data_IF_918499876367
#
_entry.id   IF_918499876367
#
_cell.length_a   1.000
_cell.length_b   1.000
_cell.length_c   1.000
_cell.angle_alpha   90.00
_cell.angle_beta   90.00
_cell.angle_gamma   90.00
#
_symmetry.space_group_name_H-M   'P 1'
#
loop_
_entity.id
_entity.type
_entity.pdbx_description
1 polymer ?
#
# COMPACT_ATOMS: atom_id res chain seq x y z
N UNK A 1 19.31 44.17 -63.27
CA UNK A 1 20.06 43.63 -62.15
C UNK A 1 19.43 43.33 -60.52
N UNK A 2 18.30 44.56 -60.76
CA UNK A 2 18.29 45.39 -59.19
C UNK A 2 16.88 44.11 -58.75
N UNK A 3 16.06 43.55 -60.23
CA UNK A 3 14.94 43.20 -59.80
C UNK A 3 14.69 41.68 -59.58
N UNK A 4 16.58 40.80 -60.79
CA UNK A 4 16.43 39.53 -60.20
C UNK A 4 17.31 39.08 -59.13
N UNK A 5 17.96 39.95 -57.96
CA UNK A 5 18.01 40.08 -56.89
C UNK A 5 16.58 40.13 -55.65
N UNK A 6 16.05 41.35 -56.19
CA UNK A 6 15.03 41.00 -55.29
C UNK A 6 14.28 40.12 -55.20
N UNK A 7 14.07 39.42 -56.31
CA UNK A 7 13.34 38.04 -56.59
C UNK A 7 14.28 36.64 -56.05
N UNK A 8 15.18 36.93 -55.31
CA UNK A 8 16.02 35.97 -55.21
C UNK A 8 16.02 36.19 -53.76
N UNK A 9 16.41 37.31 -53.04
CA UNK A 9 16.02 37.50 -51.42
C UNK A 9 14.38 37.08 -51.40
N UNK A 10 13.46 37.38 -52.01
CA UNK A 10 12.10 37.13 -51.58
C UNK A 10 11.67 35.70 -51.87
N UNK A 11 12.59 34.72 -52.41
CA UNK A 11 12.88 33.17 -52.68
C UNK A 11 13.25 32.97 -51.53
N UNK A 12 14.64 33.44 -51.02
CA UNK A 12 15.36 33.17 -49.42
C UNK A 12 14.72 33.14 -48.47
N UNK A 13 13.64 34.46 -48.07
CA UNK A 13 12.97 34.50 -47.53
C UNK A 13 11.77 33.51 -46.92
N UNK A 14 11.43 33.48 -48.27
CA UNK A 14 9.90 32.19 -48.12
C UNK A 14 10.26 31.06 -48.01
N UNK A 15 11.82 30.68 -48.66
CA UNK A 15 12.25 29.28 -47.98
C UNK A 15 12.62 29.29 -46.05
N UNK A 16 13.27 29.79 -46.10
CA UNK A 16 13.75 30.31 -44.65
C UNK A 16 12.01 30.04 -43.45
N UNK A 17 11.19 31.20 -44.28
CA UNK A 17 10.19 31.16 -43.39
C UNK A 17 8.92 29.35 -43.47
N UNK A 18 9.31 28.58 -44.59
CA UNK A 18 8.34 27.55 -44.66
C UNK A 18 8.98 26.53 -43.52
N UNK A 19 10.41 26.39 -43.36
CA UNK A 19 11.35 25.40 -42.59
C UNK A 19 11.06 26.08 -40.83
N UNK A 20 10.52 27.46 -40.93
CA UNK A 20 10.10 27.91 -39.87
C UNK A 20 8.86 26.97 -39.06
N UNK A 21 8.03 27.33 -40.21
CA UNK A 21 6.57 26.94 -40.33
C UNK A 21 6.59 25.31 -40.21
N UNK A 22 7.46 24.71 -41.02
CA UNK A 22 7.66 22.70 -40.58
C UNK A 22 7.85 22.57 -39.05
N UNK A 23 8.65 23.24 -38.46
CA UNK A 23 9.52 22.88 -37.13
C UNK A 23 8.76 23.45 -35.89
N UNK A 24 8.04 24.69 -36.17
CA UNK A 24 6.63 24.68 -35.12
C UNK A 24 5.21 23.76 -35.06
N UNK A 25 5.45 23.20 -36.90
CA UNK A 25 4.44 22.68 -37.15
C UNK A 25 4.45 21.39 -36.16
N UNK A 26 5.93 20.77 -36.26
CA UNK A 26 6.36 19.54 -35.68
C UNK A 26 6.27 19.34 -34.44
N UNK A 27 6.52 20.83 -33.58
CA UNK A 27 6.34 21.10 -32.31
C UNK A 27 5.00 20.94 -31.91
N UNK A 28 4.02 21.25 -32.94
CA UNK A 28 2.79 21.76 -32.54
C UNK A 28 2.05 20.08 -32.29
N UNK A 29 2.74 19.42 -33.03
CA UNK A 29 2.59 17.66 -33.25
C UNK A 29 3.19 16.63 -31.67
N UNK A 30 3.69 17.43 -31.33
CA UNK A 30 5.10 17.05 -29.80
C UNK A 30 6.35 16.35 -30.35
N UNK A 31 6.63 16.32 -31.44
CA UNK A 31 7.71 16.35 -31.93
C UNK A 31 8.90 17.74 -31.60
N UNK A 32 9.65 16.86 -30.32
CA UNK A 32 10.24 17.73 -29.70
C UNK A 32 12.03 17.57 -30.65
N UNK A 33 11.87 16.44 -31.39
CA UNK A 33 13.53 16.19 -31.79
C UNK A 33 13.36 16.67 -33.04
N UNK A 34 12.35 17.65 -34.09
CA UNK A 34 12.17 18.61 -34.38
C UNK A 34 13.56 19.45 -34.77
N UNK A 35 14.21 19.86 -35.53
CA UNK A 35 15.14 20.99 -35.75
C UNK A 35 14.85 21.84 -36.82
N UNK A 36 15.34 23.00 -36.94
CA UNK A 36 15.50 24.03 -38.43
C UNK A 36 17.11 23.89 -38.49
N UNK A 37 17.19 23.18 -39.43
CA UNK A 37 18.28 23.41 -40.20
C UNK A 37 18.41 24.59 -41.47
N UNK A 38 19.07 25.77 -40.11
CA UNK A 38 19.26 27.04 -40.92
C UNK A 38 20.56 27.93 -40.23
N UNK A 39 21.81 27.79 -41.22
CA UNK A 39 23.02 28.24 -40.67
C UNK A 39 23.20 29.89 -41.67
N UNK A 40 22.99 31.04 -40.86
CA UNK A 40 23.13 32.08 -41.17
C UNK A 40 23.08 33.07 -40.74
N UNK A 41 24.38 34.07 -40.84
CA UNK A 41 24.89 34.93 -39.95
C UNK A 41 24.01 36.46 -40.00
N UNK A 42 22.70 35.90 -39.66
CA UNK A 42 21.41 36.78 -40.22
C UNK A 42 20.91 36.81 -38.62
N UNK A 43 19.02 37.69 -38.59
CA UNK A 43 18.17 37.02 -37.57
C UNK A 43 17.34 35.78 -37.66
N UNK A 44 17.79 35.29 -39.11
CA UNK A 44 16.99 34.03 -39.19
C UNK A 44 17.83 33.12 -38.35
N UNK A 45 19.11 32.83 -38.91
CA UNK A 45 20.08 31.96 -37.65
C UNK A 45 19.89 32.07 -36.55
N UNK A 46 20.21 33.46 -35.85
CA UNK A 46 19.45 33.70 -34.39
C UNK A 46 18.10 33.12 -34.17
N UNK A 47 17.64 33.20 -34.68
CA UNK A 47 16.28 32.62 -34.60
C UNK A 47 15.89 30.79 -34.56
N UNK A 48 16.91 30.42 -35.84
CA UNK A 48 17.18 28.83 -35.69
C UNK A 48 17.79 28.40 -34.56
N UNK A 49 18.50 29.26 -34.24
CA UNK A 49 19.42 28.78 -32.65
C UNK A 49 18.68 28.62 -31.99
N UNK A 50 17.75 29.41 -31.43
CA UNK A 50 17.14 29.78 -30.51
C UNK A 50 15.94 29.13 -30.34
N UNK A 51 15.27 28.56 -31.63
CA UNK A 51 13.98 27.64 -31.61
C UNK A 51 14.70 26.36 -30.96
N UNK A 52 15.96 25.75 -31.96
CA UNK A 52 16.46 24.52 -31.68
C UNK A 52 17.00 24.28 -30.00
N UNK A 53 17.39 25.42 -29.61
CA UNK A 53 17.41 25.32 -28.10
C UNK A 53 16.31 25.00 -27.38
N UNK A 54 15.34 25.80 -27.49
CA UNK A 54 13.93 25.75 -26.89
C UNK A 54 13.19 24.54 -26.93
N UNK A 55 13.51 23.80 -28.19
CA UNK A 55 13.39 22.30 -28.87
C UNK A 55 14.07 21.51 -27.46
N UNK A 56 14.99 21.47 -27.63
CA UNK A 56 15.96 20.58 -26.86
C UNK A 56 16.08 20.47 -25.30
N UNK A 57 15.68 21.83 -24.65
CA UNK A 57 15.29 22.26 -23.81
C UNK A 57 13.86 21.48 -23.37
N UNK A 58 12.80 21.85 -23.79
CA UNK A 58 11.53 20.72 -23.96
C UNK A 58 11.55 19.70 -23.82
N UNK A 59 12.76 18.64 -24.89
CA UNK A 59 13.06 17.42 -24.80
C UNK A 59 13.58 17.09 -23.63
N UNK A 60 14.61 17.51 -22.78
CA UNK A 60 14.87 17.05 -21.71
C UNK A 60 13.73 17.32 -20.58
N UNK A 61 12.97 17.85 -20.64
CA UNK A 61 11.97 18.51 -19.59
C UNK A 61 10.78 16.91 -19.76
N UNK A 62 10.12 16.35 -20.62
CA UNK A 62 9.76 16.05 -21.24
C UNK A 62 10.41 14.02 -21.15
N UNK A 63 11.74 14.12 -21.33
CA UNK A 63 12.68 12.94 -20.86
C UNK A 63 12.54 12.83 -19.34
N UNK A 64 13.20 13.97 -18.16
CA UNK A 64 13.24 13.73 -17.34
C UNK A 64 11.39 13.44 -16.36
N UNK A 65 10.62 13.71 -16.87
CA UNK A 65 9.18 13.57 -16.48
C UNK A 65 8.94 12.10 -16.32
N UNK A 66 9.49 11.23 -17.85
CA UNK A 66 9.09 10.00 -18.51
C UNK A 66 10.11 9.46 -17.32
N UNK A 67 11.50 9.51 -17.22
CA UNK A 67 12.00 8.92 -16.38
C UNK A 67 11.61 8.76 -15.28
N UNK A 68 11.21 10.01 -14.53
CA UNK A 68 10.31 10.22 -12.91
C UNK A 68 9.24 9.09 -12.63
N UNK A 69 8.35 8.99 -13.78
CA UNK A 69 7.40 8.31 -14.00
C UNK A 69 7.28 6.85 -14.01
N UNK A 70 8.32 6.87 -14.88
CA UNK A 70 9.04 5.26 -15.42
C UNK A 70 9.84 4.91 -13.62
N UNK A 71 9.93 5.53 -13.06
CA UNK A 71 10.52 5.25 -11.61
C UNK A 71 9.48 5.35 -10.74
N UNK A 72 8.27 5.39 -10.67
CA UNK A 72 7.33 5.68 -9.80
C UNK A 72 6.48 4.21 -10.77
N UNK A 73 6.17 3.81 -11.68
CA UNK A 73 5.97 2.65 -11.81
C UNK A 73 6.65 1.28 -11.36
N UNK A 74 7.77 1.60 -11.08
CA UNK A 74 8.19 0.40 -10.57
C UNK A 74 8.59 0.49 -8.95
N UNK A 75 7.59 1.62 -8.28
CA UNK A 75 7.78 1.38 -6.65
C UNK A 75 8.89 2.38 -6.36
N UNK A 76 9.42 3.03 -7.18
CA UNK A 76 10.63 4.28 -6.78
C UNK A 76 10.58 5.14 -6.78
N UNK A 77 10.52 5.72 -5.34
CA UNK A 77 9.75 6.92 -5.42
C UNK A 77 10.97 7.46 -4.00
N UNK A 78 12.21 7.09 -4.35
CA UNK A 78 12.93 7.98 -4.11
C UNK A 78 14.42 8.09 -5.16
N UNK A 79 13.70 7.95 -6.28
CA UNK A 79 14.79 8.40 -7.50
C UNK A 79 14.84 10.34 -7.34
N UNK A 80 15.80 10.97 -7.34
CA UNK A 80 15.84 12.22 -8.19
C UNK A 80 15.58 12.54 -9.35
N UNK A 81 15.47 14.18 -9.91
CA UNK A 81 15.55 14.31 -10.93
C UNK A 81 16.66 14.36 -11.73
N UNK A 82 17.13 14.32 -12.66
CA UNK A 82 18.09 14.03 -13.84
C UNK A 82 18.36 15.51 -14.02
N UNK A 83 17.93 16.48 -14.06
CA UNK A 83 17.72 17.59 -14.43
C UNK A 83 16.92 18.75 -13.39
N UNK A 84 17.10 20.18 -13.17
CA UNK A 84 16.58 20.96 -13.06
C UNK A 84 15.89 21.61 -13.54
N UNK A 85 14.19 22.12 -13.56
CA UNK A 85 13.38 22.53 -14.14
C UNK A 85 13.19 23.76 -14.13
N UNK A 86 13.48 25.14 -14.67
CA UNK A 86 13.42 26.11 -14.81
C UNK A 86 11.73 26.80 -15.02
N UNK A 87 11.76 27.96 -14.92
CA UNK A 87 10.44 29.18 -14.83
C UNK A 87 9.48 28.21 -14.76
N UNK A 88 8.28 28.23 -14.99
CA UNK A 88 7.14 27.57 -14.96
C UNK A 88 6.94 26.07 -14.26
N UNK A 89 8.00 25.11 -15.49
CA UNK A 89 8.50 23.84 -15.46
C UNK A 89 8.81 23.54 -13.82
N UNK A 90 9.40 24.64 -12.92
CA UNK A 90 9.41 24.12 -11.40
C UNK A 90 8.20 23.89 -11.24
N UNK A 91 7.07 24.07 -11.54
CA UNK A 91 5.48 23.20 -10.45
C UNK A 91 5.51 22.03 -10.63
N UNK A 92 5.74 21.72 -11.96
CA UNK A 92 5.95 20.30 -11.76
C UNK A 92 6.67 18.99 -11.48
N UNK A 93 7.79 19.88 -11.29
CA UNK A 93 9.60 19.13 -10.26
C UNK A 93 8.75 18.91 -9.02
N UNK A 94 8.50 20.16 -8.55
CA UNK A 94 7.69 20.48 -7.01
C UNK A 94 6.73 19.62 -6.68
N UNK A 95 5.34 19.28 -7.93
CA UNK A 95 4.81 18.32 -7.94
C UNK A 95 4.88 16.73 -7.45
N UNK A 96 5.63 16.34 -8.45
CA UNK A 96 6.39 15.09 -8.61
C UNK A 96 7.10 15.02 -7.24
N UNK A 97 7.86 15.86 -6.45
CA UNK A 97 8.67 15.41 -5.41
C UNK A 97 7.60 15.50 -4.27
N UNK A 98 6.62 16.56 -4.20
CA UNK A 98 5.25 15.84 -3.19
C UNK A 98 4.80 14.48 -3.28
N UNK A 99 4.68 14.24 -4.68
CA UNK A 99 3.82 12.96 -4.91
C UNK A 99 5.24 12.01 -4.27
N UNK A 100 5.91 12.06 -4.77
CA UNK A 100 7.34 11.03 -3.97
C UNK A 100 7.65 10.88 -2.57
N UNK A 101 7.34 12.00 -1.87
CA UNK A 101 7.30 11.70 -0.19
C UNK A 101 6.02 11.52 0.56
N UNK A 102 4.79 11.55 -0.43
CA UNK A 102 3.36 11.15 0.36
C UNK A 102 3.07 9.96 -0.20
N UNK A 103 4.05 9.23 -1.31
CA UNK A 103 3.89 7.84 -1.54
C UNK A 103 4.82 6.93 -0.67
N UNK A 104 5.97 7.58 -0.63
CA UNK A 104 7.19 7.05 0.42
C UNK A 104 5.65 6.99 2.36
N UNK A 105 5.78 7.93 2.56
CA UNK A 105 5.22 8.29 3.64
C UNK A 105 3.51 6.72 3.82
N UNK A 106 3.35 7.21 2.44
CA UNK A 106 2.10 5.92 2.92
C UNK A 106 3.00 4.42 2.84
N UNK A 107 3.93 4.52 2.02
CA UNK A 107 4.51 3.10 2.32
C UNK A 107 4.96 2.87 3.50
N UNK A 108 5.39 3.71 3.74
CA UNK A 108 6.25 3.45 5.57
C UNK A 108 4.68 3.18 6.70
N UNK A 109 3.54 4.06 6.56
CA UNK A 109 2.65 3.98 7.24
C UNK A 109 1.97 2.51 7.06
N UNK A 110 2.13 1.86 6.00
CA UNK A 110 1.44 0.37 5.59
C UNK A 110 2.13 -0.64 5.93
N UNK A 111 3.38 -0.08 6.19
CA UNK A 111 4.30 -1.78 7.02
C UNK A 111 4.35 -1.69 8.17
N UNK A 112 4.24 0.04 8.91
CA UNK A 112 3.70 -0.51 10.67
C UNK A 112 2.50 -1.07 10.56
N UNK A 113 1.48 -0.66 9.71
CA UNK A 113 0.29 -1.00 10.10
C UNK A 113 0.24 -2.80 9.74
N UNK A 114 1.10 -3.53 8.42
CA UNK A 114 0.91 -4.74 8.39
C UNK A 114 1.92 -5.32 9.51
N UNK A 115 2.41 -5.19 10.17
CA UNK A 115 3.63 -5.61 11.52
C UNK A 115 2.56 -5.46 12.20
N UNK A 116 1.64 -4.30 12.93
CA UNK A 116 0.74 -4.52 13.90
C UNK A 116 -0.50 -5.56 13.72
N UNK A 117 -1.09 -5.58 12.69
CA UNK A 117 -1.86 -7.05 12.04
C UNK A 117 -0.99 -8.24 12.51
N UNK A 118 0.15 -8.08 11.94
CA UNK A 118 0.87 -9.84 11.90
C UNK A 118 1.30 -9.55 13.93
N UNK A 119 1.59 -9.11 14.05
CA UNK A 119 1.88 -8.88 15.67
C UNK A 119 0.38 -9.13 16.63
N UNK A 120 -0.70 -8.57 16.54
CA UNK A 120 -2.26 -9.05 16.61
C UNK A 120 -2.76 -10.31 16.25
N UNK A 121 -2.26 -10.42 14.86
CA UNK A 121 -2.64 -12.02 14.39
C UNK A 121 -1.82 -12.83 15.68
N UNK A 122 -0.43 -13.17 15.78
CA UNK A 122 0.11 -14.13 16.90
C UNK A 122 -0.55 -13.98 18.42
N UNK A 123 -1.09 -12.81 18.83
CA UNK A 123 -1.66 -12.64 20.00
C UNK A 123 -3.36 -13.22 20.09
N UNK A 124 -3.86 -13.39 19.19
CA UNK A 124 -5.01 -13.74 19.37
C UNK A 124 -4.72 -15.53 18.68
N UNK A 125 -3.73 -16.01 17.73
CA UNK A 125 -3.78 -17.39 17.84
C UNK A 125 -2.76 -17.64 19.63
N UNK A 126 -1.59 -16.80 20.14
CA UNK A 126 -1.88 -17.67 21.58
C UNK A 126 -2.64 -17.91 22.41
N UNK A 127 -4.11 -16.85 22.17
CA UNK A 127 -4.95 -16.74 23.21
C UNK A 127 -6.31 -17.92 22.93
N UNK A 128 -6.23 -18.28 21.63
CA UNK A 128 -6.72 -19.03 21.05
C UNK A 128 -6.36 -20.41 21.84
N UNK A 129 -5.38 -20.61 21.36
CA UNK A 129 -4.62 -21.81 22.16
C UNK A 129 -4.44 -22.57 23.51
N UNK A 130 -4.17 -21.01 24.19
CA UNK A 130 -4.19 -20.90 26.05
C UNK A 130 -6.24 -21.16 25.95
N UNK A 131 -7.08 -20.73 25.72
CA UNK A 131 -8.63 -20.56 25.66
C UNK A 131 -8.77 -22.63 25.53
N UNK A 132 -8.09 -22.84 24.14
CA UNK A 132 -7.89 -24.77 24.06
C UNK A 132 -7.61 -25.48 25.23
N UNK A 133 -6.44 -25.13 25.44
CA UNK A 133 -5.82 -25.73 26.99
C UNK A 133 -6.95 -25.93 27.99
N UNK A 134 -7.18 -24.46 28.72
CA UNK A 134 -8.50 -24.40 29.44
C UNK A 134 -9.59 -24.87 29.62
N UNK A 135 -9.96 -25.05 28.18
CA UNK A 135 -11.18 -25.69 28.21
C UNK A 135 -11.17 -27.32 28.12
N UNK A 136 -10.33 -27.82 27.86
CA UNK A 136 -9.50 -29.24 28.05
C UNK A 136 -9.36 -29.64 29.61
N UNK A 137 -9.25 -28.11 30.30
CA UNK A 137 -9.09 -28.81 31.98
C UNK A 137 -10.09 -28.00 32.18
N UNK A 138 -11.09 -27.79 32.04
CA UNK A 138 -11.86 -27.36 32.24
C UNK A 138 -13.26 -28.60 32.26
N UNK A 139 -12.87 -29.55 30.94
CA UNK A 139 -13.79 -30.90 30.58
C UNK A 139 -13.22 -31.77 31.82
N UNK A 140 -12.09 -31.95 32.35
CA UNK A 140 -11.43 -32.67 32.86
C UNK A 140 -11.91 -32.99 34.41
N UNK A 141 -12.25 -31.81 34.47
CA UNK A 141 -12.43 -30.79 36.15
C UNK A 141 -13.72 -31.32 35.81
N UNK A 142 -14.67 -31.44 35.06
CA UNK A 142 -15.72 -31.17 35.20
C UNK A 142 -16.23 -33.25 35.41
N UNK A 143 -15.37 -33.88 35.11
CA UNK A 143 -15.37 -35.06 34.50
C UNK A 143 -15.25 -35.29 36.20
N UNK A 144 -14.45 -35.47 36.81
CA UNK A 144 -14.39 -35.41 37.91
C UNK A 144 -14.55 -35.37 39.04
N UNK A 145 -15.98 -33.89 38.80
CA UNK A 145 -16.90 -34.06 39.58
C UNK A 145 -18.15 -34.61 39.58
N UNK A 146 -18.43 -34.83 37.95
CA UNK A 146 -19.40 -35.92 37.97
C UNK A 146 -19.42 -37.15 38.91
N UNK A 147 -17.51 -37.97 38.40
CA UNK A 147 -17.66 -38.58 39.44
C UNK A 147 -18.15 -38.73 41.35
N UNK A 148 -17.28 -37.83 41.56
CA UNK A 148 -17.59 -37.56 42.86
C UNK A 148 -18.90 -37.29 42.92
N UNK A 149 -19.95 -36.99 42.32
CA UNK A 149 -21.08 -36.63 42.58
C UNK A 149 -21.91 -38.28 42.86
N UNK A 150 -21.65 -38.78 41.57
CA UNK A 150 -21.61 -40.15 41.39
C UNK A 150 -21.41 -41.16 43.12
N UNK A 151 -20.26 -41.13 43.59
CA UNK A 151 -19.75 -41.70 44.55
C UNK A 151 -20.68 -41.03 46.04
N UNK A 152 -20.83 -39.79 45.79
CA UNK A 152 -21.65 -38.92 46.86
C UNK A 152 -23.58 -39.85 46.65
N UNK A 153 -23.55 -39.74 45.63
CA UNK A 153 -25.35 -40.57 45.52
C UNK A 153 -25.52 -41.70 45.74
N UNK A 154 -23.88 -42.51 45.52
CA UNK A 154 -24.09 -44.33 46.18
C UNK A 154 -24.32 -44.04 47.73
N UNK A 155 -23.46 -43.29 48.32
CA UNK A 155 -23.48 -42.93 49.84
C UNK A 155 -24.35 -42.77 50.83
N UNK A 156 -25.10 -41.90 50.10
CA UNK A 156 -26.17 -41.72 50.32
C UNK A 156 -27.65 -42.32 50.12
N UNK A 157 -27.25 -43.71 49.39
CA UNK A 157 -28.51 -44.46 49.29
C UNK A 157 -27.75 -45.30 50.49
N UNK A 158 -26.76 -46.17 50.27
CA UNK A 158 -26.43 -46.99 51.57
C UNK A 158 -26.80 -46.19 52.66
N UNK A 159 -26.22 -44.95 53.52
CA UNK A 159 -26.77 -44.51 54.18
C UNK A 159 -28.43 -44.17 54.50
N UNK A 160 -29.01 -44.00 53.99
CA UNK A 160 -31.04 -44.35 53.81
C UNK A 160 -31.14 -45.85 53.95
N UNK A 161 -30.53 -47.03 53.01
CA UNK A 161 -30.74 -48.22 53.70
C UNK A 161 -29.92 -48.52 55.64
N UNK A 162 -28.84 -48.44 55.27
CA UNK A 162 -28.68 -48.29 56.92
C UNK A 162 -29.54 -47.79 57.93
N UNK A 163 -29.95 -46.50 57.66
CA UNK A 163 -31.09 -45.95 58.48
C UNK A 163 -32.54 -46.41 58.36
N UNK A 164 -32.77 -47.46 57.39
CA UNK A 164 -34.23 -48.04 57.48
C UNK A 164 -33.77 -49.46 58.20
N UNK A 165 -32.39 -50.03 58.14
CA UNK A 165 -32.35 -51.34 58.59
C UNK A 165 -32.07 -51.06 60.45
N UNK A 166 -32.13 -49.72 60.69
CA UNK A 166 -31.21 -49.73 62.01
C UNK A 166 -32.97 -49.07 62.72
N UNK A 167 -33.69 -48.60 61.77
CA UNK A 167 -34.96 -48.53 62.61
C UNK A 167 -36.07 -49.34 62.51
N UNK A 168 -36.09 -50.66 61.37
CA UNK A 168 -36.23 -51.81 61.55
C UNK A 168 -35.71 -52.72 62.99
N UNK A 169 -34.45 -52.58 63.60
CA UNK A 169 -33.92 -53.45 64.34
C UNK A 169 -34.54 -52.54 65.94
N UNK A 170 -34.79 -51.48 65.68
CA UNK A 170 -35.51 -50.49 66.75
C UNK A 170 -37.00 -50.76 67.20
N UNK A 171 -37.78 -51.20 66.00
CA UNK A 171 -38.88 -51.85 66.02
C UNK A 171 -38.83 -52.86 66.81
N UNK A 172 -38.38 -54.07 65.72
CA UNK A 172 -38.08 -55.15 66.69
C UNK A 172 -37.36 -55.41 68.16
N UNK A 173 -36.53 -54.32 68.52
CA UNK A 173 -36.11 -54.59 70.00
C UNK A 173 -37.53 -53.79 70.76
N UNK A 174 -37.90 -52.62 70.64
CA UNK A 174 -39.43 -52.58 71.18
C UNK A 174 -39.91 -53.70 71.56
N UNK A 175 -40.70 -54.40 70.54
CA UNK A 175 -41.55 -55.35 70.49
C UNK A 175 -40.77 -56.31 71.34
N UNK A 176 -39.68 -56.75 71.51
CA UNK A 176 -39.32 -57.79 72.75
C UNK A 176 -39.55 -57.49 74.29
N UNK A 177 -38.67 -55.56 74.62
CA UNK A 177 -39.53 -55.39 75.88
C UNK A 177 -40.54 -55.36 75.82
N UNK A 178 -41.50 -55.22 75.11
CA UNK A 178 -43.32 -55.26 75.67
C UNK A 178 -43.57 -56.43 75.98
N UNK A 179 -42.88 -57.41 75.85
CA UNK A 179 -43.32 -59.04 75.34
C UNK A 179 -42.56 -59.64 77.23
N UNK A 180 -41.21 -59.07 77.96
CA UNK A 180 -40.90 -59.17 79.05
C UNK A 180 -41.60 -59.07 80.18
#
# INVERSE_FOLDING_TARGET
>A
FSMSMALQETRNITGITAKIMDAVTALSKGDLKAHMDYKGDNEFGELAEKMNFSFAELDRYVNAIDFGMGQFSKGNFTCESPIQFLGDFKSIQASMEIFQQKMNDTLVDLEVASSQVSAGSGQVADGAQALAQGATEQASSVQELSATIADISEKISNTADFSKQANELGVQAGSVVERS
#
